data_IF_505872782768
#
_entry.id   IF_505872782768
#
_cell.length_a   1.000
_cell.length_b   1.000
_cell.length_c   1.000
_cell.angle_alpha   90.00
_cell.angle_beta   90.00
_cell.angle_gamma   90.00
#
_symmetry.space_group_name_H-M   'P 1'
#
loop_
_entity.id
_entity.type
_entity.pdbx_description
1 polymer ?
#
# COMPACT_ATOMS: atom_id res chain seq x y z
N UNK A 1 -3.61 -16.28 12.39
CA UNK A 1 -3.54 -15.75 11.19
C UNK A 1 -2.80 -16.19 10.29
N UNK A 2 -2.88 -16.48 9.39
CA UNK A 2 -2.13 -17.45 8.32
C UNK A 2 -2.02 -16.35 7.33
N UNK A 3 -1.00 -16.01 6.86
CA UNK A 3 -1.04 -15.46 5.57
C UNK A 3 -1.34 -15.95 4.44
N UNK A 4 -1.48 -17.22 4.47
CA UNK A 4 -2.11 -18.32 3.34
C UNK A 4 -3.49 -17.65 3.26
N UNK A 5 -4.09 -17.26 4.43
CA UNK A 5 -5.57 -17.18 4.17
C UNK A 5 -5.88 -15.69 3.73
N UNK A 6 -4.99 -14.69 3.67
CA UNK A 6 -5.34 -13.19 3.23
C UNK A 6 -4.28 -13.52 1.65
N UNK A 7 -3.98 -14.19 1.34
CA UNK A 7 -3.32 -14.60 -0.44
C UNK A 7 -4.58 -15.24 -1.00
N UNK A 8 -5.17 -16.47 -0.17
CA UNK A 8 -6.45 -16.78 -0.87
C UNK A 8 -7.56 -15.76 -0.94
N UNK A 9 -7.82 -14.68 -0.16
CA UNK A 9 -9.22 -14.07 -0.41
C UNK A 9 -8.46 -12.90 -1.32
N UNK A 10 -7.42 -12.36 -2.06
CA UNK A 10 -6.54 -11.76 -2.62
C UNK A 10 -7.12 -12.20 -3.78
N UNK A 11 -6.74 -13.25 -4.00
CA UNK A 11 -6.47 -14.46 -5.10
C UNK A 11 -7.84 -14.19 -5.76
N UNK A 12 -8.98 -14.63 -5.08
CA UNK A 12 -10.22 -14.69 -4.94
C UNK A 12 -10.83 -13.18 -5.71
N UNK A 13 -10.31 -12.33 -5.10
CA UNK A 13 -10.71 -10.75 -5.30
C UNK A 13 -10.45 -10.30 -6.60
N UNK A 14 -9.06 -10.46 -6.75
CA UNK A 14 -8.23 -10.18 -8.47
C UNK A 14 -9.19 -10.80 -9.03
N UNK A 15 -9.72 -12.26 -9.15
CA UNK A 15 -10.40 -13.00 -10.37
C UNK A 15 -11.55 -12.57 -10.97
N UNK A 16 -11.73 -11.12 -10.75
CA UNK A 16 -12.96 -10.54 -11.22
C UNK A 16 -11.82 -9.49 -12.65
N UNK A 17 -11.08 -9.16 -12.49
CA UNK A 17 -10.10 -8.73 -13.33
C UNK A 17 -9.51 -9.14 -14.60
N UNK A 18 -9.09 -8.82 -15.97
CA UNK A 18 -8.70 -9.36 -16.79
C UNK A 18 -7.60 -8.05 -16.76
N UNK A 19 -6.26 -8.69 -17.12
CA UNK A 19 -5.65 -9.28 -16.62
C UNK A 19 -6.00 -9.61 -14.96
N UNK A 20 -6.01 -10.76 -14.46
CA UNK A 20 -6.32 -11.09 -13.53
C UNK A 20 -4.92 -10.54 -12.53
N UNK A 21 -3.64 -10.48 -12.93
CA UNK A 21 -2.12 -9.97 -12.06
C UNK A 21 -1.53 -9.07 -13.43
N UNK A 22 -1.15 -8.01 -12.77
CA UNK A 22 -0.22 -7.24 -13.52
C UNK A 22 0.83 -8.17 -13.61
N UNK A 23 2.06 -7.92 -14.40
CA UNK A 23 3.33 -8.50 -14.88
C UNK A 23 3.93 -8.08 -13.63
N UNK A 24 5.19 -9.25 -13.02
CA UNK A 24 6.24 -9.05 -11.77
C UNK A 24 6.85 -7.54 -11.71
N UNK A 25 7.02 -6.88 -13.27
CA UNK A 25 8.00 -5.25 -13.42
C UNK A 25 6.59 -4.62 -12.55
N UNK A 26 5.47 -4.62 -12.89
CA UNK A 26 4.57 -4.03 -12.79
C UNK A 26 4.26 -3.73 -11.19
N UNK A 27 4.50 -4.62 -10.69
CA UNK A 27 3.61 -5.20 -9.56
C UNK A 27 4.76 -4.91 -8.59
N UNK A 28 6.40 -4.39 -8.93
CA UNK A 28 7.08 -4.29 -8.31
C UNK A 28 7.48 -2.36 -7.88
N UNK A 29 7.25 -1.91 -9.41
CA UNK A 29 6.85 -0.57 -9.27
C UNK A 29 5.25 -0.15 -8.58
N UNK A 30 4.57 -0.70 -8.45
CA UNK A 30 3.45 -0.18 -7.45
C UNK A 30 3.54 -0.94 -5.95
N UNK A 31 4.54 -1.73 -5.43
CA UNK A 31 5.15 -1.77 -4.28
C UNK A 31 5.68 -0.78 -4.04
N UNK A 32 6.46 -0.27 -4.51
CA UNK A 32 7.54 0.95 -4.57
C UNK A 32 6.94 1.92 -4.36
N UNK A 33 5.92 2.70 -5.12
CA UNK A 33 4.74 3.79 -4.93
C UNK A 33 4.29 3.49 -3.89
N UNK A 34 3.35 2.42 -2.98
CA UNK A 34 2.94 2.29 -1.66
C UNK A 34 3.84 2.88 -0.85
N UNK A 35 4.97 2.12 -1.08
CA UNK A 35 6.20 2.54 0.26
C UNK A 35 6.54 3.70 0.54
N UNK A 36 6.63 4.37 -1.09
CA UNK A 36 6.27 6.32 -0.79
C UNK A 36 5.73 6.59 0.03
N UNK A 37 4.56 6.35 -0.04
CA UNK A 37 3.20 7.06 0.94
C UNK A 37 3.49 6.60 1.88
N UNK A 38 3.94 5.37 2.36
CA UNK A 38 4.05 5.01 3.66
C UNK A 38 5.18 5.71 4.65
N UNK A 39 5.94 5.96 3.72
CA UNK A 39 7.71 6.51 4.19
C UNK A 39 7.04 8.35 4.43
N UNK A 40 6.27 8.72 3.46
CA UNK A 40 5.51 10.25 3.68
C UNK A 40 4.88 10.37 5.03
N UNK A 41 4.17 8.91 5.38
CA UNK A 41 3.06 9.50 6.32
C UNK A 41 3.83 8.95 7.92
N UNK A 42 5.59 7.96 7.93
CA UNK A 42 6.15 7.91 8.70
C UNK A 42 6.87 9.41 9.02
N UNK A 43 7.36 9.65 8.48
CA UNK A 43 7.98 11.05 8.18
C UNK A 43 7.21 12.60 8.66
N UNK A 44 6.12 12.29 8.72
CA UNK A 44 4.96 13.42 8.76
C UNK A 44 4.62 13.28 10.25
N UNK A 45 4.69 11.76 10.71
CA UNK A 45 4.15 11.93 12.16
C UNK A 45 5.27 11.64 13.75
N UNK A 46 6.62 11.20 12.77
CA UNK A 46 7.96 11.09 13.87
C UNK A 46 9.09 11.54 12.77
N UNK A 47 9.29 11.77 11.61
CA UNK A 47 10.01 12.77 11.26
C UNK A 47 10.17 14.55 10.99
N UNK A 48 10.63 15.08 10.67
CA UNK A 48 11.16 16.76 10.39
C UNK A 48 10.38 17.26 10.17
N UNK A 49 10.21 16.72 8.88
CA UNK A 49 8.73 17.40 7.99
C UNK A 49 7.46 17.30 8.33
N UNK A 50 6.78 17.98 8.54
CA UNK A 50 5.04 18.48 9.24
C UNK A 50 4.40 18.39 7.79
N UNK A 51 3.35 18.03 7.72
CA UNK A 51 2.32 18.10 7.03
C UNK A 51 1.75 19.76 6.37
N UNK A 52 1.48 19.99 5.26
CA UNK A 52 0.28 21.34 4.93
C UNK A 52 -0.45 21.44 6.10
N UNK A 53 -1.46 22.19 6.60
CA UNK A 53 -2.43 21.86 6.82
C UNK A 53 -3.85 21.19 5.68
N UNK A 54 -3.41 21.88 5.25
CA UNK A 54 -4.22 21.59 3.51
C UNK A 54 -4.32 19.74 2.88
N UNK A 55 -2.77 19.01 3.40
CA UNK A 55 -2.34 17.83 3.50
C UNK A 55 -3.74 16.87 4.03
N UNK A 56 -4.35 16.50 4.04
CA UNK A 56 -5.01 14.87 4.53
C UNK A 56 -4.27 14.13 5.09
N UNK A 57 -4.55 13.95 6.19
CA UNK A 57 -3.72 12.65 7.16
C UNK A 57 -4.55 11.62 6.86
N UNK A 58 -3.14 10.53 5.97
CA UNK A 58 -3.99 9.06 5.98
C UNK A 58 -3.86 8.39 7.21
N UNK A 59 -3.88 7.16 7.39
CA UNK A 59 -3.77 6.17 8.45
C UNK A 59 -2.48 5.56 8.34
N UNK A 60 -1.80 5.50 8.76
CA UNK A 60 -0.30 5.07 8.40
C UNK A 60 -0.71 3.21 8.38
N UNK A 61 -2.03 2.60 9.05
CA UNK A 61 -2.49 1.63 9.17
C UNK A 61 -2.80 1.00 7.73
N UNK A 62 -3.39 1.97 6.64
CA UNK A 62 -4.00 1.83 5.33
C UNK A 62 -2.75 2.24 4.94
N UNK A 63 -1.62 2.55 5.23
CA UNK A 63 -0.75 2.20 4.12
C UNK A 63 0.37 1.37 4.73
N UNK A 64 0.60 0.89 5.55
CA UNK A 64 0.78 -0.41 6.06
C UNK A 64 0.32 -1.54 4.80
N UNK A 65 -1.46 -1.97 4.98
CA UNK A 65 -1.90 -2.44 4.51
C UNK A 65 -1.97 -2.42 2.75
N UNK A 66 -1.49 -1.98 2.32
CA UNK A 66 -1.52 -0.61 0.94
C UNK A 66 -0.12 -2.18 0.80
N UNK A 67 1.05 -2.46 1.34
CA UNK A 67 2.12 -3.16 1.19
C UNK A 67 1.98 -4.69 1.06
#
# INVERSE_FOLDING_TARGET
MEIKKYQDEVDKWTSQFTPQYWSPHEILARVTEEVGELAREVNARFGPKKKKPSEETKELGDEIADI
#
